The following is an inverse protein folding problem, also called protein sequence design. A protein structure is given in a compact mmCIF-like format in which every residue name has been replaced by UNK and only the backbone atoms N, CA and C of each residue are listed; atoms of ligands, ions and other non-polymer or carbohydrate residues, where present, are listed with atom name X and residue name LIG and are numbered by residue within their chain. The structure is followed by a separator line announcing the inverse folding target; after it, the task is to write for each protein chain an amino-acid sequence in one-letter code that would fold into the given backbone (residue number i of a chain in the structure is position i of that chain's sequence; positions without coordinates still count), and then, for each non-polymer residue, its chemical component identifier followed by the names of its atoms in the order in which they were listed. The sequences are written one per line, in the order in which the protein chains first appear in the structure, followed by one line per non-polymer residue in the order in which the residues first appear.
data_IF_552286484056
#
_entry.id   IF_552286484056
#
_cell.length_a   1.000
_cell.length_b   1.000
_cell.length_c   1.000
_cell.angle_alpha   90.00
_cell.angle_beta   90.00
_cell.angle_gamma   90.00
#
_symmetry.space_group_name_H-M   'P 1'
#
loop_
_entity.id
_entity.type
_entity.pdbx_description
1 polymer ?
#
# COMPACT_ATOMS: atom_id res chain seq x y z
N UNK A 1 -13.45 5.86 -24.15
CA UNK A 1 -14.63 5.62 -22.93
C UNK A 1 -14.78 6.54 -22.63
N UNK A 2 -16.43 6.83 -22.47
CA UNK A 2 -16.77 8.10 -21.87
C UNK A 2 -17.12 7.98 -20.60
N UNK A 3 -16.98 9.15 -20.01
CA UNK A 3 -17.17 9.11 -18.55
C UNK A 3 -18.30 8.61 -17.54
N UNK A 4 -19.43 8.12 -18.70
CA UNK A 4 -20.36 7.30 -18.21
C UNK A 4 -20.23 6.24 -17.72
N UNK A 5 -19.74 5.49 -18.25
CA UNK A 5 -19.58 4.10 -17.68
C UNK A 5 -18.55 4.20 -16.65
N UNK A 6 -17.55 4.91 -16.21
CA UNK A 6 -16.98 4.53 -14.34
C UNK A 6 -17.82 4.80 -13.77
N UNK A 7 -19.37 5.72 -13.60
CA UNK A 7 -20.05 5.87 -12.74
C UNK A 7 -21.08 4.84 -12.30
N UNK A 8 -21.59 4.28 -13.29
CA UNK A 8 -22.22 3.08 -13.04
C UNK A 8 -21.69 2.09 -12.35
N UNK A 9 -20.35 1.72 -12.69
CA UNK A 9 -19.78 0.41 -11.04
C UNK A 9 -19.96 0.92 -9.86
N UNK A 10 -20.29 2.28 -9.81
CA UNK A 10 -19.87 2.42 -8.15
C UNK A 10 -21.73 2.31 -7.51
N UNK A 11 -22.73 2.26 -8.26
CA UNK A 11 -23.79 2.37 -7.83
C UNK A 11 -24.52 1.00 -7.36
N UNK A 12 -23.36 -0.25 -7.92
CA UNK A 12 -24.09 -1.76 -7.92
C UNK A 12 -23.41 -2.47 -6.43
N UNK A 13 -22.71 -1.40 -5.92
CA UNK A 13 -22.03 -1.90 -4.50
C UNK A 13 -22.75 -1.76 -3.11
N UNK A 14 -24.55 -0.75 -3.50
CA UNK A 14 -25.34 -0.48 -2.10
C UNK A 14 -26.30 -1.58 -1.97
N UNK A 15 -26.40 -2.40 -2.39
CA UNK A 15 -27.61 -3.55 -2.90
C UNK A 15 -27.09 -5.07 -1.88
N UNK A 16 -26.33 -5.24 -0.84
CA UNK A 16 -26.03 -6.33 0.21
C UNK A 16 -26.53 -5.71 1.56
N UNK A 17 -27.48 -5.53 1.56
CA UNK A 17 -28.43 -4.97 2.73
C UNK A 17 -29.00 -6.67 3.53
N UNK A 18 -28.58 -6.29 5.09
CA UNK A 18 -29.79 -7.48 5.79
C UNK A 18 -29.47 -8.89 5.51
N UNK A 19 -28.34 -9.96 6.64
CA UNK A 19 -28.86 -10.56 6.73
C UNK A 19 -28.60 -10.85 8.81
N UNK A 20 -29.46 -11.42 9.66
CA UNK A 20 -29.82 -10.90 10.59
C UNK A 20 -28.69 -10.68 11.86
N UNK A 21 -28.87 -9.39 12.43
CA UNK A 21 -28.01 -9.71 14.12
C UNK A 21 -28.23 -10.70 14.64
N UNK A 22 -26.95 -11.57 15.15
CA UNK A 22 -27.15 -12.44 16.13
C UNK A 22 -26.45 -11.29 17.50
N UNK A 23 -27.36 -11.72 18.92
CA UNK A 23 -27.34 -11.07 19.89
C UNK A 23 -25.07 -11.15 19.75
N UNK A 24 -24.14 -10.33 19.89
CA UNK A 24 -23.44 -10.84 19.77
C UNK A 24 -22.78 -9.79 21.57
N UNK A 25 -23.13 -10.29 22.46
CA UNK A 25 -21.82 -9.61 23.57
C UNK A 25 -21.05 -9.38 23.03
N UNK A 26 -20.42 -8.07 23.52
CA UNK A 26 -19.39 -7.16 23.50
C UNK A 26 -17.97 -8.38 24.51
N UNK A 27 -17.41 -9.01 23.61
CA UNK A 27 -16.14 -9.47 24.43
C UNK A 27 -14.92 -8.09 24.35
N UNK A 28 -14.98 -7.84 26.05
CA UNK A 28 -14.00 -6.92 25.97
C UNK A 28 -12.66 -7.47 25.62
N UNK A 29 -12.32 -7.71 24.55
CA UNK A 29 -10.76 -7.71 24.04
C UNK A 29 -10.27 -6.62 24.23
N UNK A 30 -8.73 -7.50 25.39
CA UNK A 30 -8.02 -6.72 25.72
C UNK A 30 -7.07 -5.92 24.70
N UNK A 31 -7.22 -4.69 24.74
CA UNK A 31 -5.92 -4.26 23.78
C UNK A 31 -4.85 -4.74 23.75
N UNK A 32 -4.13 -5.82 22.81
CA UNK A 32 -2.83 -6.31 22.56
C UNK A 32 -1.88 -5.57 22.72
N UNK A 33 -0.93 -4.74 23.68
CA UNK A 33 -0.11 -3.98 23.35
C UNK A 33 1.19 -4.59 22.75
N UNK A 34 1.14 -3.57 21.68
CA UNK A 34 2.16 -4.71 19.98
C UNK A 34 3.83 -3.89 20.72
N UNK A 35 5.28 -4.94 21.33
CA UNK A 35 6.09 -4.41 21.35
C UNK A 35 6.76 -4.23 20.28
N UNK A 36 6.29 -3.54 19.30
CA UNK A 36 6.71 -3.14 18.23
C UNK A 36 7.69 -1.90 18.35
N UNK A 37 8.95 -1.75 18.14
CA UNK A 37 9.81 -0.24 18.24
C UNK A 37 8.66 0.94 17.77
N UNK A 38 8.62 2.19 17.81
CA UNK A 38 8.07 3.39 17.50
C UNK A 38 8.60 3.80 16.22
N UNK A 39 7.56 3.90 15.35
CA UNK A 39 8.33 4.35 13.73
C UNK A 39 9.10 5.81 14.42
N UNK A 40 9.78 5.11 12.58
CA UNK A 40 11.33 6.37 12.99
C UNK A 40 10.91 7.44 12.45
N UNK A 41 10.89 8.50 13.52
CA UNK A 41 10.54 9.43 13.26
C UNK A 41 11.71 10.53 12.41
N UNK A 42 13.05 9.90 12.04
CA UNK A 42 13.91 10.83 11.78
C UNK A 42 14.25 9.71 10.49
N UNK A 43 13.79 9.91 9.17
CA UNK A 43 13.93 8.69 8.15
C UNK A 43 15.47 9.46 7.23
N UNK A 44 16.04 8.64 7.02
CA UNK A 44 17.37 9.27 6.35
C UNK A 44 18.31 8.97 6.90
N UNK A 45 18.26 9.11 8.92
CA UNK A 45 19.24 9.52 9.64
C UNK A 45 20.39 8.44 10.06
N UNK A 46 19.98 7.48 9.23
CA UNK A 46 21.25 6.28 8.78
C UNK A 46 21.24 5.81 7.40
N UNK A 47 21.03 7.02 6.47
CA UNK A 47 21.07 6.66 4.81
C UNK A 47 22.33 7.33 4.67
N UNK A 48 23.11 5.79 4.36
CA UNK A 48 24.98 6.80 3.84
C UNK A 48 24.28 7.50 2.14
N UNK A 49 24.42 8.24 2.05
CA UNK A 49 23.77 8.90 0.66
C UNK A 49 24.84 8.64 -0.26
N UNK A 50 26.32 8.41 -0.24
CA UNK A 50 27.09 8.24 -1.12
C UNK A 50 26.77 6.93 -1.62
N UNK A 51 26.45 5.89 -0.73
CA UNK A 51 26.51 4.17 -0.55
C UNK A 51 25.14 3.63 -0.85
N UNK A 52 24.26 4.26 -0.52
CA UNK A 52 22.76 4.11 -1.08
C UNK A 52 22.66 3.74 -2.68
N UNK A 53 21.99 2.03 -2.45
CA UNK A 53 21.66 1.94 -3.61
C UNK A 53 20.09 2.20 -4.03
N UNK A 54 19.74 2.81 -4.81
CA UNK A 54 18.63 3.02 -5.28
C UNK A 54 17.94 1.72 -5.94
N UNK A 55 16.90 1.34 -5.47
CA UNK A 55 15.74 0.50 -6.01
C UNK A 55 14.30 1.09 -6.00
N UNK A 56 13.86 0.90 -7.45
CA UNK A 56 12.32 1.47 -7.77
C UNK A 56 11.22 0.50 -6.99
N UNK A 57 10.57 0.90 -6.23
CA UNK A 57 9.65 -0.49 -5.80
C UNK A 57 8.33 0.34 -5.46
N UNK A 58 7.35 -0.56 -5.58
CA UNK A 58 5.84 -0.04 -4.75
C UNK A 58 5.20 -0.99 -4.19
N UNK A 59 4.25 -0.31 -3.18
CA UNK A 59 3.60 -1.64 -2.09
C UNK A 59 1.86 -1.44 -3.24
N UNK A 60 1.67 -1.16 -3.69
CA UNK A 60 0.52 -1.48 -5.11
C UNK A 60 0.44 -1.29 -6.33
N UNK A 61 0.52 -2.17 -6.80
CA UNK A 61 0.27 -2.27 -7.92
C UNK A 61 0.38 -4.22 -8.66
N UNK A 62 -1.16 -4.11 -9.88
CA UNK A 62 -1.64 -5.16 -10.18
C UNK A 62 -0.55 -5.99 -11.22
N UNK A 63 -0.73 -6.86 -11.40
CA UNK A 63 -0.09 -7.79 -11.98
C UNK A 63 -0.24 -8.92 -12.65
N UNK A 64 -1.24 -9.22 -13.55
CA UNK A 64 -2.14 -10.83 -13.82
C UNK A 64 -1.65 -11.17 -14.95
N UNK A 65 -0.66 -10.65 -15.89
CA UNK A 65 -0.13 -11.37 -17.13
C UNK A 65 0.70 -11.40 -17.31
N UNK A 66 1.45 -12.07 -18.46
CA UNK A 66 3.49 -11.40 -18.40
C UNK A 66 3.68 -10.50 -18.92
N UNK A 67 2.46 -9.83 -20.01
CA UNK A 67 2.66 -8.68 -20.74
C UNK A 67 2.26 -7.62 -19.47
N UNK A 68 1.69 -7.55 -18.35
CA UNK A 68 1.73 -6.94 -17.18
C UNK A 68 3.06 -6.53 -17.12
N UNK A 69 3.52 -7.56 -16.59
CA UNK A 69 5.09 -8.03 -15.70
C UNK A 69 5.99 -7.31 -16.58
N UNK A 70 6.28 -7.67 -18.10
CA UNK A 70 6.70 -6.50 -19.29
C UNK A 70 6.91 -5.23 -19.02
N UNK A 71 5.86 -4.54 -19.45
CA UNK A 71 5.29 -3.52 -18.79
C UNK A 71 5.93 -2.62 -17.26
N UNK A 72 5.81 -3.59 -16.43
CA UNK A 72 6.29 -3.43 -15.09
C UNK A 72 7.58 -3.05 -15.26
N UNK A 73 8.25 -4.36 -15.61
CA UNK A 73 10.05 -4.34 -15.90
C UNK A 73 10.35 -3.20 -16.58
N UNK A 74 10.04 -2.78 -18.07
CA UNK A 74 10.33 -1.44 -18.74
C UNK A 74 10.56 -0.37 -18.34
N UNK A 75 9.50 -0.13 -17.40
CA UNK A 75 8.85 1.10 -16.15
C UNK A 75 10.55 0.77 -15.18
N UNK A 76 11.40 0.15 -15.32
CA UNK A 76 12.62 -0.08 -14.30
C UNK A 76 11.93 -0.66 -12.74
N UNK A 77 11.23 -0.73 -12.29
CA UNK A 77 10.60 -1.36 -10.88
C UNK A 77 11.09 -2.39 -10.80
N UNK A 78 11.74 -2.67 -10.26
CA UNK A 78 13.12 -3.45 -9.60
C UNK A 78 12.75 -4.70 -8.43
N UNK A 79 11.46 -3.55 -7.23
CA UNK A 79 11.23 -4.25 -6.40
C UNK A 79 9.61 -4.53 -6.60
N UNK A 80 9.14 -6.07 -6.53
CA UNK A 80 7.74 -6.15 -6.79
C UNK A 80 7.29 -7.34 -5.68
N UNK A 81 6.26 -5.75 -4.99
CA UNK A 81 5.97 -6.32 -4.27
C UNK A 81 4.33 -6.20 -4.87
N UNK A 82 3.81 -7.26 -5.06
CA UNK A 82 2.33 -7.16 -6.10
C UNK A 82 1.34 -7.38 -5.01
N UNK A 83 0.56 -6.55 -5.63
CA UNK A 83 -0.85 -6.35 -4.66
C UNK A 83 -2.34 -6.78 -5.01
N UNK A 84 -2.19 -8.03 -5.99
CA UNK A 84 -3.05 -8.38 -6.44
C UNK A 84 -4.38 -8.70 -5.67
N UNK A 85 -5.30 -8.74 -5.97
CA UNK A 85 -6.51 -9.59 -5.23
C UNK A 85 -6.87 -10.88 -4.89
N UNK A 86 -7.16 -11.25 -4.16
CA UNK A 86 -7.51 -12.98 -4.43
C UNK A 86 -8.45 -13.43 -5.25
N UNK A 87 -8.98 -14.60 -5.21
CA UNK A 87 -8.84 -15.18 -4.08
C UNK A 87 -7.60 -15.90 -3.99
N UNK A 88 -6.58 -15.81 -4.05
CA UNK A 88 -5.21 -16.17 -3.99
C UNK A 88 -4.09 -15.76 -2.40
N UNK A 89 -3.36 -16.51 -2.23
CA UNK A 89 -2.24 -16.44 -1.50
C UNK A 89 -1.14 -14.99 -2.24
N UNK A 90 -0.96 -13.87 -1.44
CA UNK A 90 0.16 -12.90 -1.81
C UNK A 90 0.61 -13.23 -3.51
N UNK A 91 0.84 -12.88 -4.27
CA UNK A 91 1.32 -13.60 -5.95
C UNK A 91 3.19 -13.47 -5.41
N UNK A 92 3.30 -14.38 -4.85
CA UNK A 92 4.95 -14.39 -4.44
C UNK A 92 5.01 -16.09 -4.14
N UNK A 93 5.87 -16.60 -4.67
CA UNK A 93 6.98 -16.24 -5.50
C UNK A 93 6.29 -16.48 -7.19
N UNK A 94 6.95 -15.35 -7.82
CA UNK A 94 5.96 -15.48 -9.10
C UNK A 94 6.68 -16.62 -10.25
N UNK A 95 7.41 -17.38 -9.59
CA UNK A 95 8.25 -18.42 -10.47
C UNK A 95 7.36 -19.44 -9.85
N UNK A 96 6.01 -19.44 -9.10
CA UNK A 96 5.52 -20.74 -8.42
C UNK A 96 3.50 -20.80 -9.18
N UNK A 97 4.02 -18.94 -9.82
CA UNK A 97 2.49 -18.90 -10.03
C UNK A 97 2.05 -19.59 -11.44
N UNK A 98 0.92 -20.46 -11.77
CA UNK A 98 0.37 -20.94 -12.10
C UNK A 98 -1.14 -20.45 -13.04
N UNK A 99 -1.36 -20.57 -14.33
CA UNK A 99 -2.62 -20.00 -14.96
C UNK A 99 -4.12 -20.62 -14.20
N UNK A 100 -4.24 -21.90 -13.15
CA UNK A 100 -5.12 -22.04 -12.00
C UNK A 100 -4.48 -21.50 -10.89
N UNK A 101 -3.26 -21.35 -10.44
CA UNK A 101 -2.56 -21.42 -9.19
C UNK A 101 -4.18 -20.81 -8.20
N UNK A 102 -4.53 -20.14 -8.21
CA UNK A 102 -6.17 -19.61 -6.83
C UNK A 102 -7.15 -20.99 -6.76
N UNK A 103 -7.01 -21.34 -8.30
CA UNK A 103 -8.27 -22.90 -8.19
C UNK A 103 -7.80 -24.01 -7.77
N UNK A 104 -6.04 -23.86 -7.71
CA UNK A 104 -6.00 -25.21 -7.19
C UNK A 104 -5.06 -25.33 -5.34
N UNK A 105 -4.51 -24.30 -5.03
CA UNK A 105 -3.53 -23.90 -3.96
C UNK A 105 -4.19 -22.86 -3.20
N UNK A 106 -4.75 -23.00 -1.97
CA UNK A 106 -5.80 -22.12 -0.68
C UNK A 106 -5.23 -22.70 0.91
N UNK A 107 -4.07 -22.04 0.73
CA UNK A 107 -3.83 -21.59 2.46
C UNK A 107 -4.35 -20.70 3.43
N UNK A 108 -6.13 -20.17 2.75
CA UNK A 108 -6.40 -19.40 3.95
C UNK A 108 -7.44 -19.86 4.90
N UNK A 109 -7.84 -18.79 5.74
CA UNK A 109 -9.11 -18.89 6.01
C UNK A 109 -10.08 -18.67 5.33
N UNK A 110 -11.03 -19.00 5.27
CA UNK A 110 -12.22 -18.76 4.30
C UNK A 110 -13.72 -18.40 5.78
N UNK A 111 -14.64 -17.90 5.08
CA UNK A 111 -15.52 -17.80 6.19
C UNK A 111 -17.27 -18.38 5.52
N UNK A 112 -17.26 -19.63 5.48
CA UNK A 112 -18.30 -19.96 5.52
C UNK A 112 -19.59 -20.06 5.88
N UNK A 113 -20.49 -19.88 6.11
CA UNK A 113 -21.91 -19.18 6.64
C UNK A 113 -22.08 -18.66 7.52
N UNK A 114 -21.01 -17.74 7.47
CA UNK A 114 -20.51 -17.12 9.22
C UNK A 114 -19.48 -17.71 9.47
N UNK A 115 -18.74 -18.69 9.82
CA UNK A 115 -18.51 -19.49 10.25
C UNK A 115 -16.65 -19.44 9.98
N UNK A 116 -15.82 -18.87 10.52
CA UNK A 116 -14.19 -18.91 10.20
C UNK A 116 -13.74 -20.40 10.09
N UNK A 117 -12.75 -20.75 8.84
CA UNK A 117 -12.55 -22.11 8.73
C UNK A 117 -11.21 -22.01 8.16
N UNK A 118 -10.08 -22.68 9.02
CA UNK A 118 -8.54 -22.69 8.38
C UNK A 118 -8.32 -23.35 7.62
N UNK A 119 -7.48 -23.05 6.43
CA UNK A 119 -6.99 -23.82 5.29
C UNK A 119 -5.85 -25.16 5.85
N UNK A 120 -5.05 -25.91 4.98
CA UNK A 120 -5.61 -25.55 3.47
C UNK A 120 -6.92 -26.45 3.17
N UNK A 121 -7.57 -25.79 2.05
CA UNK A 121 -8.65 -26.04 1.48
C UNK A 121 -8.48 -26.62 0.14
N UNK A 122 -9.21 -27.83 -0.37
CA UNK A 122 -9.50 -28.32 -1.62
C UNK A 122 -10.13 -27.51 -2.18
N UNK A 123 -9.79 -26.34 -3.53
CA UNK A 123 -11.12 -25.68 -3.64
C UNK A 123 -11.94 -26.47 -4.69
N UNK A 124 -11.11 -27.55 -5.57
CA UNK A 124 -12.33 -28.87 -6.34
C UNK A 124 -13.16 -29.13 -5.44
N UNK A 125 -13.04 -29.58 -4.18
CA UNK A 125 -13.77 -29.86 -3.27
C UNK A 125 -14.73 -28.60 -2.97
N UNK A 126 -14.46 -27.74 -2.89
CA UNK A 126 -15.55 -26.57 -2.15
C UNK A 126 -16.30 -26.41 -3.29
N UNK A 127 -15.60 -26.25 -4.73
CA UNK A 127 -16.72 -25.88 -6.08
C UNK A 127 -17.06 -26.74 -6.93
N UNK A 128 -16.53 -27.94 -6.43
CA UNK A 128 -17.45 -29.13 -6.76
C UNK A 128 -19.00 -29.09 -6.60
N UNK A 129 -19.18 -28.69 -5.42
CA UNK A 129 -20.85 -28.48 -4.89
C UNK A 129 -21.72 -27.67 -5.77
N UNK A 130 -20.76 -26.49 -7.08
CA UNK A 130 -21.37 -25.42 -7.09
C UNK A 130 -21.25 -25.63 -8.65
N UNK A 131 -20.52 -26.86 -9.26
CA UNK A 131 -20.07 -26.52 -10.79
C UNK A 131 -20.84 -26.51 -11.52
N UNK A 132 -22.15 -27.13 -11.50
CA UNK A 132 -23.12 -26.52 -12.12
C UNK A 132 -23.97 -25.04 -11.98
N UNK A 133 -23.36 -23.88 -11.26
CA UNK A 133 -23.29 -22.83 -11.05
C UNK A 133 -22.14 -21.93 -12.05
N UNK A 134 -21.31 -22.77 -12.47
CA UNK A 134 -19.78 -21.94 -12.60
C UNK A 134 -20.29 -21.51 -14.33
N UNK A 135 -19.97 -20.84 -14.65
CA UNK A 135 -20.06 -20.39 -16.79
C UNK A 135 -19.31 -21.27 -16.58
N UNK A 136 -20.07 -21.97 -18.65
CA UNK A 136 -20.45 -23.40 -18.85
C UNK A 136 -18.33 -23.16 -19.51
N UNK A 137 -17.56 -22.18 -19.38
CA UNK A 137 -16.35 -22.12 -19.87
C UNK A 137 -15.33 -22.60 -18.47
N UNK A 138 -16.04 -22.56 -17.34
CA UNK A 138 -15.29 -22.99 -15.93
C UNK A 138 -15.68 -24.35 -15.98
N UNK A 139 -17.17 -24.37 -16.21
CA UNK A 139 -17.18 -26.47 -16.08
C UNK A 139 -16.85 -26.85 -16.83
N UNK A 140 -16.26 -26.63 -18.20
CA UNK A 140 -15.65 -27.53 -18.77
C UNK A 140 -13.99 -27.75 -18.17
N UNK A 141 -13.87 -26.77 -17.43
CA UNK A 141 -11.98 -26.81 -17.03
C UNK A 141 -12.57 -28.00 -15.52
N UNK A 142 -13.64 -27.85 -14.82
CA UNK A 142 -13.31 -28.87 -13.93
C UNK A 142 -13.25 -30.16 -13.88
N UNK A 143 -12.14 -30.60 -12.84
CA UNK A 143 -11.52 -30.33 -12.05
C UNK A 143 -10.38 -29.63 -12.60
N UNK A 144 -10.18 -28.28 -11.26
CA UNK A 144 -9.02 -27.21 -12.19
C UNK A 144 -7.93 -28.23 -11.92
N UNK A 145 -6.75 -27.78 -12.94
CA UNK A 145 -5.59 -27.85 -12.54
C UNK A 145 -4.69 -27.20 -12.84
N UNK A 146 -3.57 -26.57 -12.00
CA UNK A 146 -2.59 -25.76 -12.22
C UNK A 146 -2.83 -25.38 -13.58
N UNK A 147 -2.61 -25.88 -14.71
CA UNK A 147 -1.99 -25.28 -15.74
C UNK A 147 -0.65 -25.21 -15.80
N UNK A 148 -0.15 -24.27 -17.11
CA UNK A 148 1.33 -23.43 -17.41
C UNK A 148 1.93 -22.54 -16.41
N UNK A 149 3.29 -22.42 -16.21
CA UNK A 149 3.74 -21.65 -15.70
C UNK A 149 3.03 -19.80 -16.01
N UNK A 150 2.35 -19.11 -15.50
CA UNK A 150 1.83 -17.54 -16.03
C UNK A 150 3.47 -16.95 -16.17
N UNK A 151 4.69 -16.69 -15.36
CA UNK A 151 5.52 -15.63 -15.67
C UNK A 151 6.61 -16.36 -16.30
N UNK A 152 7.23 -15.99 -16.68
CA UNK A 152 8.96 -15.89 -16.89
C UNK A 152 9.52 -15.66 -15.84
N UNK A 153 10.54 -16.52 -15.52
CA UNK A 153 11.64 -16.19 -14.67
C UNK A 153 12.02 -14.80 -14.73
N UNK A 154 12.28 -13.78 -13.45
CA UNK A 154 12.73 -12.93 -13.12
C UNK A 154 14.41 -12.82 -13.84
N UNK A 155 14.28 -11.13 -14.20
CA UNK A 155 16.05 -10.96 -14.84
C UNK A 155 16.10 -10.76 -13.79
N UNK A 156 17.77 -11.24 -13.39
CA UNK A 156 18.57 -10.91 -12.28
C UNK A 156 18.42 -9.64 -11.92
N UNK A 157 18.91 -9.31 -10.53
CA UNK A 157 18.51 -8.34 -10.02
C UNK A 157 17.15 -7.80 -9.29
N UNK A 158 15.96 -8.36 -10.38
CA UNK A 158 14.97 -7.67 -9.98
C UNK A 158 14.63 -8.81 -8.30
N UNK A 159 13.90 -7.96 -7.59
CA UNK A 159 13.71 -9.12 -6.30
C UNK A 159 12.24 -8.96 -5.97
N UNK A 160 11.54 -9.66 -5.31
CA UNK A 160 10.35 -9.77 -5.46
C UNK A 160 10.18 -10.34 -3.93
N UNK A 161 8.81 -9.84 -3.01
CA UNK A 161 7.99 -10.27 -2.10
C UNK A 161 7.06 -9.99 -1.82
N UNK A 162 6.40 -11.07 -0.66
CA UNK A 162 5.02 -11.45 -0.64
C UNK A 162 4.15 -9.95 -0.32
N UNK A 163 2.99 -9.80 -0.82
CA UNK A 163 2.04 -8.83 -0.79
C UNK A 163 0.37 -9.05 -1.21
N UNK A 164 -0.55 -8.27 -0.82
CA UNK A 164 -2.11 -8.48 -1.01
C UNK A 164 -2.64 -7.19 -0.82
N UNK A 165 -3.44 -6.64 -1.85
CA UNK A 165 -4.51 -5.74 -1.22
C UNK A 165 -5.34 -6.44 -0.40
N UNK A 166 -5.26 -6.22 0.61
CA UNK A 166 -6.26 -6.58 1.67
C UNK A 166 -7.55 -5.89 1.41
N UNK A 167 -9.09 -6.17 1.46
CA UNK A 167 -10.40 -5.83 1.66
C UNK A 167 -11.17 -6.81 2.24
N UNK A 168 -12.78 -6.13 2.31
CA UNK A 168 -13.76 -6.31 3.09
C UNK A 168 -13.36 -6.53 4.52
N UNK A 169 -13.08 -5.71 5.12
CA UNK A 169 -12.87 -5.87 6.48
C UNK A 169 -14.46 -5.30 6.97
N UNK A 170 -14.41 -5.73 8.58
CA UNK A 170 -15.30 -4.71 9.59
C UNK A 170 -14.88 -4.13 10.53
N UNK A 171 -15.65 -2.87 10.57
CA UNK A 171 -15.38 -1.57 12.48
C UNK A 171 -15.38 -2.23 12.94
N UNK A 172 -15.30 -2.14 14.17
CA UNK A 172 -15.19 -2.54 15.67
C UNK A 172 -17.14 -2.81 16.20
N UNK A 173 -17.99 -2.18 15.04
CA UNK A 173 -19.23 -2.13 15.71
C UNK A 173 -19.82 -3.37 14.92
N UNK A 174 -19.10 -4.43 13.76
CA UNK A 174 -19.39 -5.20 13.17
C UNK A 174 -19.87 -4.96 12.15
N UNK A 175 -20.19 -3.24 11.37
CA UNK A 175 -20.66 -2.72 10.17
C UNK A 175 -19.25 -3.03 9.34
N UNK A 176 -19.29 -3.12 7.93
CA UNK A 176 -18.60 -3.51 6.66
C UNK A 176 -17.92 -1.88 6.83
N UNK A 177 -16.67 -2.16 7.06
CA UNK A 177 -15.41 -1.13 6.86
C UNK A 177 -15.60 -0.68 5.01
N UNK A 178 -16.49 -0.71 4.19
CA UNK A 178 -16.57 -0.07 3.04
C UNK A 178 -15.33 -0.45 2.15
N UNK A 179 -14.57 0.44 2.20
CA UNK A 179 -13.54 0.55 0.92
C UNK A 179 -12.34 0.74 1.62
N UNK A 180 -12.41 0.16 2.75
CA UNK A 180 -10.75 -0.19 3.51
C UNK A 180 -10.33 -1.19 2.81
N UNK A 181 -9.33 -0.59 2.48
CA UNK A 181 -8.42 -1.21 1.31
C UNK A 181 -6.87 -0.95 2.15
N UNK A 182 -5.72 -2.11 2.09
CA UNK A 182 -4.78 -2.34 2.85
C UNK A 182 -3.75 -3.01 1.78
N UNK A 183 -2.41 -2.72 1.89
CA UNK A 183 -1.17 -3.32 1.57
C UNK A 183 -0.58 -3.57 2.59
N UNK A 184 0.27 -4.98 2.19
CA UNK A 184 1.16 -5.60 3.72
C UNK A 184 2.48 -5.80 3.06
N UNK A 185 3.48 -4.72 2.60
CA UNK A 185 4.05 -5.40 1.37
C UNK A 185 5.33 -6.55 2.88
N UNK A 186 5.53 -7.30 2.42
CA UNK A 186 6.18 -8.61 2.88
C UNK A 186 5.67 -9.90 3.66
N UNK A 187 4.36 -9.16 3.81
CA UNK A 187 3.39 -10.46 4.65
C UNK A 187 3.31 -11.28 3.81
N UNK A 188 3.27 -12.51 4.24
CA UNK A 188 2.40 -14.25 3.57
C UNK A 188 0.75 -14.04 3.78
N UNK A 189 0.39 -13.35 4.70
CA UNK A 189 -1.39 -13.32 4.55
C UNK A 189 -1.31 -12.35 3.62
N UNK A 190 -2.73 -13.11 3.24
CA UNK A 190 -4.11 -12.51 2.39
C UNK A 190 -5.22 -12.14 2.72
N UNK A 191 -5.77 -11.43 2.69
CA UNK A 191 -7.29 -11.21 3.18
C UNK A 191 -8.16 -10.84 2.07
N UNK A 192 -9.26 -10.63 2.47
CA UNK A 192 -10.13 -10.43 1.35
C UNK A 192 -11.72 -11.19 1.00
N UNK A 193 -12.70 -10.48 0.27
CA UNK A 193 -13.50 -11.22 -0.44
C UNK A 193 -13.27 -12.27 -1.29
N UNK A 194 -14.14 -13.28 -2.06
CA UNK A 194 -14.29 -13.47 -3.08
C UNK A 194 -14.49 -12.39 -4.21
N UNK A 195 -13.40 -11.78 -4.60
CA UNK A 195 -13.50 -10.58 -5.66
C UNK A 195 -14.40 -10.68 -6.79
N UNK A 196 -15.41 -9.67 -6.54
CA UNK A 196 -16.10 -9.36 -7.72
C UNK A 196 -16.17 -9.27 -9.25
N UNK A 197 -14.62 -9.19 -9.14
CA UNK A 197 -14.42 -9.26 -10.47
C UNK A 197 -14.15 -10.60 -10.88
N UNK A 198 -13.81 -11.49 -9.59
CA UNK A 198 -13.55 -13.14 -10.09
C UNK A 198 -15.22 -13.62 -10.10
N UNK A 199 -16.15 -12.91 -9.69
CA UNK A 199 -17.97 -12.89 -9.67
C UNK A 199 -17.76 -14.01 -11.45
N UNK A 200 -16.95 -13.51 -12.29
CA UNK A 200 -17.05 -14.53 -13.83
C UNK A 200 -16.33 -16.02 -13.44
N UNK A 201 -15.59 -15.67 -12.27
CA UNK A 201 -14.94 -17.71 -12.04
C UNK A 201 -15.66 -18.40 -11.19
N UNK A 202 -16.57 -17.91 -10.05
CA UNK A 202 -17.46 -18.13 -9.00
C UNK A 202 -18.56 -17.79 -8.87
N UNK A 203 -19.22 -16.71 -9.82
CA UNK A 203 -20.03 -16.13 -9.79
C UNK A 203 -21.59 -16.67 -8.13
N UNK A 204 -20.36 -16.33 -7.24
CA UNK A 204 -20.97 -16.56 -6.36
C UNK A 204 -22.27 -16.49 -6.03
N UNK A 205 -22.51 -16.60 -6.69
CA UNK A 205 -23.82 -17.72 -6.03
C UNK A 205 -23.13 -18.44 -5.51
N UNK A 206 -22.20 -18.65 -5.30
CA UNK A 206 -21.42 -18.91 -3.79
C UNK A 206 -22.21 -18.30 -2.60
N UNK A 207 -23.44 -19.02 -2.91
CA UNK A 207 -24.30 -18.05 -1.81
C UNK A 207 -23.85 -18.82 -0.69
N UNK A 208 -23.76 -18.13 0.27
CA UNK A 208 -23.23 -19.09 1.44
C UNK A 208 -22.24 -18.35 1.94
N UNK A 209 -21.57 -17.16 1.11
CA UNK A 209 -20.34 -16.15 1.50
C UNK A 209 -19.49 -16.79 2.07
N UNK A 210 -18.45 -17.38 1.04
CA UNK A 210 -17.57 -17.64 0.61
C UNK A 210 -16.59 -16.67 0.63
N UNK A 211 -16.06 -15.97 1.83
CA UNK A 211 -14.87 -14.65 2.14
C UNK A 211 -13.74 -14.70 2.42
N UNK A 212 -12.73 -15.05 2.03
CA UNK A 212 -11.15 -14.97 2.19
C UNK A 212 -10.92 -13.92 3.42
N UNK A 213 -11.15 -14.25 4.75
CA UNK A 213 -10.57 -13.55 5.53
C UNK A 213 -11.56 -12.62 6.07
N UNK A 214 -12.61 -12.12 4.98
CA UNK A 214 -13.34 -11.23 4.85
C UNK A 214 -13.98 -11.27 6.07
N UNK A 215 -14.69 -10.02 6.66
CA UNK A 215 -15.85 -9.81 7.72
C UNK A 215 -14.91 -10.39 9.05
N UNK A 216 -13.21 -10.15 9.07
CA UNK A 216 -12.76 -10.25 10.13
C UNK A 216 -13.37 -8.40 10.33
N UNK A 217 -12.96 -8.45 11.76
CA UNK A 217 -12.60 -6.70 12.12
C UNK A 217 -10.89 -6.56 11.51
N UNK A 218 -10.68 -5.05 11.35
CA UNK A 218 -9.86 -4.89 10.72
C UNK A 218 -8.48 -4.32 11.71
N UNK A 219 -8.62 -4.38 13.16
CA UNK A 219 -7.62 -5.08 13.72
C UNK A 219 -6.78 -6.14 13.67
N UNK A 220 -7.59 -7.07 13.83
CA UNK A 220 -7.66 -8.97 13.58
C UNK A 220 -6.71 -9.17 12.18
N UNK A 221 -7.51 -8.22 11.40
CA UNK A 221 -6.65 -9.14 9.70
C UNK A 221 -5.41 -7.83 10.16
N UNK A 222 -5.00 -6.69 10.71
CA UNK A 222 -4.11 -6.06 10.99
C UNK A 222 -3.14 -6.93 11.04
N UNK A 223 -3.04 -7.65 12.49
CA UNK A 223 -2.61 -8.70 13.00
C UNK A 223 -2.19 -9.47 12.50
N UNK A 224 -2.94 -9.93 11.62
CA UNK A 224 -2.86 -11.25 10.60
C UNK A 224 -1.37 -10.79 9.60
N UNK A 225 -1.88 -9.43 9.31
CA UNK A 225 -0.70 -9.32 8.01
C UNK A 225 0.00 -8.92 8.62
N UNK A 226 0.71 -8.43 10.34
CA UNK A 226 2.14 -8.53 10.90
C UNK A 226 2.60 -9.53 11.39
N UNK A 227 2.09 -10.66 11.87
CA UNK A 227 2.31 -11.58 12.46
C UNK A 227 2.89 -12.60 11.27
N UNK A 228 2.52 -12.78 9.61
CA UNK A 228 2.72 -13.26 8.68
C UNK A 228 4.27 -12.71 8.20
N UNK A 229 4.62 -11.33 8.60
CA UNK A 229 5.62 -10.78 7.97
C UNK A 229 6.84 -11.83 7.75
N UNK A 230 7.61 -11.72 6.58
CA UNK A 230 8.82 -12.90 6.07
C UNK A 230 10.15 -12.06 7.29
N UNK A 231 10.16 -10.97 7.09
CA UNK A 231 11.13 -10.36 7.66
C UNK A 231 10.75 -9.63 8.84
N UNK A 232 11.14 -9.83 10.82
CA UNK A 232 10.19 -8.84 11.74
C UNK A 232 10.58 -8.17 11.68
N UNK A 233 12.07 -6.81 11.05
CA UNK A 233 12.45 -5.59 10.79
C UNK A 233 12.06 -4.79 10.08
N UNK A 234 11.13 -5.41 8.89
CA UNK A 234 11.09 -5.12 7.30
C UNK A 234 9.72 -5.18 7.09
N UNK A 235 8.98 -4.07 6.43
CA UNK A 235 7.53 -4.26 5.72
C UNK A 235 7.26 -3.96 6.83
N UNK A 236 5.37 -4.07 6.42
CA UNK A 236 4.20 -3.93 7.03
C UNK A 236 3.03 -3.24 6.61
N UNK A 237 2.33 -2.47 7.21
CA UNK A 237 0.69 -1.86 6.46
C UNK A 237 0.67 -0.86 5.87
N UNK A 238 -0.05 -0.95 5.07
CA UNK A 238 -0.32 1.13 4.51
C UNK A 238 -1.38 1.07 3.97
N UNK A 239 -2.33 2.07 4.30
CA UNK A 239 -3.58 2.36 4.09
C UNK A 239 -3.66 3.01 1.99
N UNK A 240 -4.87 1.79 1.49
CA UNK A 240 -4.57 2.63 -0.03
C UNK A 240 -5.26 3.82 0.00
N UNK A 241 -5.13 4.50 -1.40
CA UNK A 241 -6.14 5.56 -1.92
C UNK A 241 -7.23 6.42 -0.67
N UNK A 242 -6.73 6.77 0.50
CA UNK A 242 -7.88 7.60 1.45
C UNK A 242 -8.55 8.34 0.85
N UNK A 243 -8.53 9.32 -0.45
CA UNK A 243 -8.98 10.24 -0.93
C UNK A 243 -10.36 9.66 -1.77
N UNK A 244 -10.11 8.19 -2.73
CA UNK A 244 -10.68 7.29 -3.35
C UNK A 244 -11.67 6.51 -2.57
N UNK A 245 -11.09 6.46 -1.32
CA UNK A 245 -12.19 5.42 -0.02
C UNK A 245 -12.58 6.40 1.11
N UNK A 246 -12.49 7.50 1.17
CA UNK A 246 -13.44 8.42 1.41
C UNK A 246 -13.46 8.15 2.97
N UNK A 247 -12.05 8.08 3.50
CA UNK A 247 -12.06 7.59 4.90
C UNK A 247 -12.40 8.87 5.94
N UNK A 248 -13.50 8.87 6.95
CA UNK A 248 -13.17 9.03 7.82
C UNK A 248 -11.52 9.29 9.01
N UNK A 249 -11.68 10.70 9.36
CA UNK A 249 -10.98 11.44 9.70
C UNK A 249 -10.48 10.52 10.96
N UNK A 250 -11.16 10.39 12.06
CA UNK A 250 -10.69 10.01 12.97
C UNK A 250 -10.65 8.27 12.80
N UNK A 251 -11.01 7.83 11.92
CA UNK A 251 -10.78 6.68 11.79
C UNK A 251 -9.51 6.29 11.33
N UNK A 252 -8.77 7.08 10.09
CA UNK A 252 -7.43 7.36 9.72
C UNK A 252 -6.74 7.24 10.78
N UNK A 253 -6.98 7.99 12.09
CA UNK A 253 -5.79 8.58 12.90
C UNK A 253 -6.26 7.09 13.57
N UNK A 254 -6.73 6.23 13.88
CA UNK A 254 -7.35 4.70 14.79
C UNK A 254 -6.51 3.86 13.59
N UNK A 255 -6.14 3.40 12.72
CA UNK A 255 -5.75 2.65 11.93
C UNK A 255 -4.19 3.19 12.05
N UNK A 256 -3.66 4.43 11.72
CA UNK A 256 -2.38 4.47 12.50
C UNK A 256 -2.02 4.47 13.63
N UNK A 257 -3.04 5.02 14.64
CA UNK A 257 -2.35 4.88 16.04
C UNK A 257 -2.06 3.03 16.68
N UNK A 258 -2.60 2.14 15.39
CA UNK A 258 -3.38 1.22 15.93
C UNK A 258 -1.44 -0.01 16.27
N UNK A 259 -0.95 -0.02 15.63
CA UNK A 259 0.27 -0.56 15.58
C UNK A 259 1.86 0.23 14.91
N UNK A 260 2.52 0.61 15.01
CA UNK A 260 3.84 1.43 14.92
C UNK A 260 3.96 0.73 13.28
N UNK A 261 3.64 -0.55 12.89
CA UNK A 261 3.91 -1.25 11.53
C UNK A 261 2.98 -0.95 10.66
N UNK A 262 1.89 -0.01 11.21
CA UNK A 262 1.19 0.76 10.33
C UNK A 262 1.75 2.04 9.81
N UNK A 263 2.30 1.72 8.58
CA UNK A 263 3.92 2.58 8.36
C UNK A 263 2.83 4.01 8.09
N UNK A 264 1.84 4.30 6.84
CA UNK A 264 1.20 5.17 6.44
C UNK A 264 0.66 5.09 5.22
N UNK A 265 0.36 5.69 4.44
CA UNK A 265 -0.90 6.41 3.60
C UNK A 265 -0.19 6.47 2.30
N UNK A 266 -1.07 5.94 1.05
CA UNK A 266 -0.81 6.24 -0.17
C UNK A 266 -1.23 7.45 -0.59
N UNK A 267 -0.06 8.46 -1.25
CA UNK A 267 -0.08 9.67 -1.27
C UNK A 267 -0.53 10.34 -3.06
N UNK A 268 0.71 9.42 -4.16
CA UNK A 268 0.17 8.92 -5.29
C UNK A 268 -0.55 7.89 -5.51
N UNK A 269 -2.00 7.60 -5.83
CA UNK A 269 -2.82 6.81 -5.71
C UNK A 269 -2.90 6.52 -7.05
N UNK A 270 -1.80 6.20 -7.83
CA UNK A 270 -2.09 5.86 -9.54
C UNK A 270 -3.07 6.77 -10.38
N UNK A 271 -4.54 6.14 -10.41
CA UNK A 271 -5.69 6.58 -11.36
C UNK A 271 -6.64 7.65 -10.08
N UNK A 272 -6.51 7.57 -8.94
CA UNK A 272 -7.44 7.96 -8.10
C UNK A 272 -6.89 9.66 -7.69
N UNK A 273 -5.58 10.00 -7.82
CA UNK A 273 -4.95 11.32 -7.89
C UNK A 273 -4.01 11.62 -6.51
N UNK A 274 -4.31 12.92 -6.47
CA UNK A 274 -2.75 12.86 -5.16
C UNK A 274 -3.34 13.52 -4.05
N UNK A 275 -2.81 12.82 -3.28
CA UNK A 275 -3.52 12.76 -1.36
C UNK A 275 -2.80 13.94 -1.01
N UNK A 276 -1.78 14.14 -1.33
CA UNK A 276 -1.00 15.43 -0.66
C UNK A 276 -1.43 16.04 0.55
N UNK A 277 -2.65 16.93 0.24
CA UNK A 277 -3.11 17.56 1.33
C UNK A 277 -3.54 16.67 2.35
N UNK A 278 -3.57 15.55 2.18
CA UNK A 278 -4.19 14.52 3.21
C UNK A 278 -3.70 14.46 4.25
N UNK A 279 -2.60 13.68 3.39
CA UNK A 279 -1.01 13.49 4.40
C UNK A 279 -0.38 14.56 5.30
N UNK A 280 -0.13 15.70 4.53
CA UNK A 280 -0.53 17.05 5.28
C UNK A 280 -0.83 17.06 6.76
N UNK A 281 -2.34 16.72 6.67
CA UNK A 281 -3.18 17.06 7.41
C UNK A 281 -2.56 15.68 8.92
N UNK A 282 -2.98 14.65 8.42
CA UNK A 282 -2.03 13.97 8.99
C UNK A 282 -1.03 14.03 9.67
N UNK A 283 0.41 14.23 9.05
CA UNK A 283 1.34 14.80 9.82
C UNK A 283 1.12 16.08 10.70
N UNK A 284 0.71 16.97 10.42
CA UNK A 284 -0.14 17.99 11.09
C UNK A 284 -0.44 17.62 12.34
N UNK A 285 -1.37 16.48 12.72
CA UNK A 285 -1.50 16.08 14.20
C UNK A 285 -0.17 15.48 14.89
N UNK A 286 0.91 15.81 14.53
CA UNK A 286 2.11 15.14 14.99
C UNK A 286 2.42 13.58 14.89
N UNK A 287 1.60 12.82 14.07
CA UNK A 287 1.50 11.31 14.00
C UNK A 287 2.65 11.65 12.62
N UNK A 288 3.74 10.35 13.27
CA UNK A 288 4.41 9.83 11.82
C UNK A 288 3.77 9.09 10.96
N UNK A 289 3.47 9.45 9.57
CA UNK A 289 2.98 8.57 8.35
C UNK A 289 3.43 8.55 7.35
N UNK A 290 4.23 7.74 6.87
CA UNK A 290 5.00 7.54 5.80
C UNK A 290 3.62 8.09 4.07
N UNK A 291 4.51 8.35 3.48
CA UNK A 291 3.83 8.66 2.24
C UNK A 291 4.47 7.44 1.45
N UNK A 292 3.63 6.73 0.59
CA UNK A 292 3.59 5.82 -0.28
C UNK A 292 3.23 6.43 -1.59
N UNK A 293 4.28 5.69 -2.67
CA UNK A 293 3.60 6.62 -4.33
C UNK A 293 3.83 5.15 -4.85
N UNK A 294 2.53 4.94 -5.40
CA UNK A 294 2.02 4.01 -6.26
C UNK A 294 1.64 3.90 -7.13
N UNK A 295 1.40 3.06 -8.74
CA UNK A 295 0.83 3.26 -9.94
C UNK A 295 -0.61 2.62 -9.78
N UNK A 296 -0.89 1.69 -8.75
CA UNK A 296 -2.01 0.75 -8.60
C UNK A 296 -2.43 -0.30 -10.18
N UNK A 297 -3.28 0.39 -10.82
CA UNK A 297 -3.94 0.03 -12.41
C UNK A 297 -3.40 1.40 -13.43
N UNK A 298 -2.63 2.25 -12.37
CA UNK A 298 -2.42 3.27 -14.08
C UNK A 298 -0.94 2.74 -14.43
N UNK A 299 -0.13 1.84 -14.35
CA UNK A 299 1.48 1.07 -14.51
C UNK A 299 1.45 1.47 -16.11
N UNK A 300 0.30 1.42 -16.82
CA UNK A 300 0.34 1.73 -18.72
C UNK A 300 0.14 2.48 -18.67
N UNK A 301 -0.41 3.53 -17.91
CA UNK A 301 -0.52 4.82 -18.70
C UNK A 301 0.61 5.57 -19.17
N UNK A 302 0.45 5.66 -20.51
CA UNK A 302 1.50 6.40 -21.78
C UNK A 302 2.26 7.92 -20.93
N UNK A 303 1.45 8.68 -20.30
CA UNK A 303 2.15 9.90 -19.87
C UNK A 303 3.14 9.38 -18.35
N UNK A 304 2.94 8.06 -18.18
CA UNK A 304 3.61 8.55 -16.87
C UNK A 304 3.06 8.51 -15.82
N UNK A 305 2.02 8.95 -15.42
CA UNK A 305 1.06 9.52 -14.23
C UNK A 305 0.93 8.58 -13.39
N UNK A 306 1.56 8.04 -12.40
CA UNK A 306 1.53 7.32 -11.75
C UNK A 306 3.06 7.53 -10.64
N UNK A 307 2.69 7.11 -9.69
CA UNK A 307 4.08 7.07 -8.68
C UNK A 307 4.62 5.65 -8.44
N UNK A 308 6.20 5.91 -8.14
CA UNK A 308 6.81 4.90 -7.78
C UNK A 308 7.91 5.01 -6.28
N UNK A 309 8.31 4.27 -5.31
CA UNK A 309 9.27 4.43 -4.35
C UNK A 309 10.34 4.50 -5.07
N UNK A 310 11.17 5.23 -4.22
CA UNK A 310 12.86 4.79 -4.53
C UNK A 310 13.70 4.70 -2.97
N UNK A 311 13.54 3.28 -3.46
CA UNK A 311 14.35 2.80 -1.60
C UNK A 311 15.69 3.36 -1.60
N UNK A 312 16.44 3.68 -0.44
CA UNK A 312 17.78 3.86 -0.43
C UNK A 312 17.85 2.60 0.55
N UNK A 313 18.90 2.07 0.41
CA UNK A 313 18.89 0.44 0.60
C UNK A 313 21.05 0.28 0.19
N UNK A 314 21.41 -0.48 2.11
CA UNK A 314 22.83 -0.44 1.80
C UNK A 314 23.29 -1.65 1.07
N UNK A 315 22.10 -2.81 0.81
CA UNK A 315 22.32 -3.58 0.24
C UNK A 315 21.18 -3.81 -1.28
N UNK A 316 21.14 -4.48 -2.14
CA UNK A 316 20.68 -5.00 -2.79
C UNK A 316 20.02 -6.46 -2.52
N UNK A 317 19.02 -6.53 -1.58
CA UNK A 317 18.52 -7.87 -1.21
C UNK A 317 17.06 -7.24 -0.56
N UNK A 318 16.05 -8.17 -0.61
CA UNK A 318 14.36 -8.08 -0.62
C UNK A 318 14.32 -7.82 0.96
N UNK A 319 15.35 -8.38 2.17
CA UNK A 319 15.44 -7.57 3.20
C UNK A 319 15.87 -6.08 3.36
N UNK A 320 16.84 -5.65 2.96
CA UNK A 320 17.19 -4.40 3.04
C UNK A 320 16.26 -3.41 2.11
N UNK A 321 15.16 -3.57 1.10
CA UNK A 321 13.92 -2.98 0.86
C UNK A 321 12.83 -2.93 1.81
N UNK A 322 12.89 -4.18 2.55
CA UNK A 322 11.59 -4.04 3.29
C UNK A 322 11.88 -3.74 4.56
N UNK A 323 13.26 -3.03 4.97
CA UNK A 323 13.27 -2.46 5.97
C UNK A 323 13.18 -1.10 5.41
N UNK A 324 13.98 -0.54 4.37
CA UNK A 324 13.29 0.67 4.08
C UNK A 324 12.23 0.98 3.87
N UNK A 325 11.07 0.15 3.73
CA UNK A 325 9.65 0.77 4.01
C UNK A 325 9.23 0.97 5.71
N UNK A 326 9.73 -0.18 6.51
CA UNK A 326 9.66 0.03 7.49
C UNK A 326 10.09 1.72 8.19
N UNK A 327 11.40 1.86 8.11
CA UNK A 327 12.31 3.08 8.36
C UNK A 327 12.11 4.69 7.35
N UNK A 328 11.07 4.08 6.70
CA UNK A 328 10.73 5.09 6.02
C UNK A 328 11.89 5.90 4.69
N UNK A 329 13.17 4.92 4.32
CA UNK A 329 14.53 5.47 3.92
C UNK A 329 14.35 5.13 2.67
N UNK A 330 13.26 6.16 2.14
CA UNK A 330 12.71 6.04 0.98
C UNK A 330 12.20 7.15 0.43
N UNK A 331 12.03 7.62 -0.88
CA UNK A 331 11.15 9.07 -1.16
C UNK A 331 10.04 8.45 -2.76
N UNK A 332 9.41 9.64 -2.59
CA UNK A 332 9.04 9.19 -3.76
C UNK A 332 8.84 9.95 -4.54
N UNK A 333 8.68 9.28 -6.31
CA UNK A 333 8.71 9.92 -7.15
C UNK A 333 7.45 9.63 -8.32
N UNK A 334 7.12 11.18 -8.64
CA UNK A 334 5.59 10.60 -9.95
C UNK A 334 6.35 11.18 -10.95
N UNK A 335 5.69 10.94 -11.94
CA UNK A 335 5.70 11.00 -13.50
C UNK A 335 7.45 10.59 -13.61
N UNK A 336 8.23 10.02 -14.68
CA UNK A 336 9.42 10.24 -14.48
C UNK A 336 10.04 8.93 -13.91
N UNK A 337 9.67 7.77 -13.58
CA UNK A 337 10.24 7.19 -12.59
C UNK A 337 11.90 7.33 -11.94
N UNK A 338 11.86 8.35 -11.63
CA UNK A 338 12.97 8.87 -10.88
C UNK A 338 14.10 9.28 -11.88
N UNK A 339 14.00 9.73 -12.48
CA UNK A 339 15.25 10.80 -13.07
C UNK A 339 15.67 12.13 -12.24
N UNK A 340 14.90 12.66 -12.09
CA UNK A 340 15.24 13.65 -10.89
C UNK A 340 15.30 12.67 -9.72
N UNK A 341 16.14 13.00 -8.76
CA UNK A 341 16.93 12.25 -7.47
C UNK A 341 16.89 13.07 -6.76
N UNK A 342 16.70 12.91 -5.46
CA UNK A 342 17.76 13.39 -3.87
C UNK A 342 18.99 12.94 -4.07
N UNK A 343 20.19 13.76 -4.01
CA UNK A 343 21.52 13.64 -3.89
C UNK A 343 21.69 13.29 -1.94
N UNK A 344 20.97 14.22 -1.34
CA UNK A 344 21.01 14.27 0.12
C UNK A 344 19.56 14.51 0.48
N UNK A 345 19.56 14.01 1.66
CA UNK A 345 17.96 15.21 2.48
C UNK A 345 18.98 14.62 4.19
N UNK A 346 19.22 16.08 5.06
CA UNK A 346 19.35 15.88 6.15
C UNK A 346 18.66 16.93 7.22
N UNK A 347 18.91 16.58 8.39
CA UNK A 347 18.13 16.93 9.45
C UNK A 347 19.18 17.05 10.45
N UNK A 348 19.49 18.04 10.66
CA UNK A 348 20.77 18.61 11.52
C UNK A 348 20.14 19.57 13.03
N UNK A 349 19.64 18.63 13.74
CA UNK A 349 18.99 19.78 14.97
C UNK A 349 17.75 20.13 14.38
N UNK A 350 17.92 21.53 14.00
CA UNK A 350 16.16 22.26 12.97
C UNK A 350 16.73 22.48 12.34
N UNK A 351 17.24 22.04 11.69
CA UNK A 351 17.58 22.91 10.19
C UNK A 351 17.45 21.41 8.94
N UNK A 352 16.92 21.39 8.25
CA UNK A 352 16.87 20.38 6.72
C UNK A 352 17.31 21.18 5.91
N UNK A 353 18.27 20.10 5.19
CA UNK A 353 19.41 20.66 4.01
C UNK A 353 18.55 19.42 3.21
N UNK A 354 18.18 19.89 1.75
CA UNK A 354 18.28 18.72 0.92
C UNK A 354 19.03 19.21 -0.57
N UNK A 355 19.42 18.06 -1.47
CA UNK A 355 20.21 18.77 -2.28
C UNK A 355 19.63 17.40 -3.60
N UNK A 356 19.27 17.68 -4.85
CA UNK A 356 19.20 17.18 -6.03
C UNK A 356 20.05 17.21 -7.29
N UNK A 357 20.30 16.16 -8.17
CA UNK A 357 21.04 15.86 -8.70
C UNK A 357 21.26 16.96 -10.38
N UNK A 358 20.11 17.47 -9.99
CA UNK A 358 20.08 18.55 -11.25
C UNK A 358 18.91 19.61 -10.75
N UNK A 359 19.27 20.86 -11.48
CA UNK A 359 18.36 22.12 -11.27
C UNK A 359 17.02 22.15 -10.96
N UNK A 360 16.34 22.15 -9.93
CA UNK A 360 14.68 22.09 -9.45
C UNK A 360 13.93 22.94 -9.00
N UNK A 361 13.01 23.37 -8.97
CA UNK A 361 12.26 24.08 -8.38
C UNK A 361 11.77 23.23 -7.20
N UNK A 362 12.34 23.28 -5.69
CA UNK A 362 12.65 22.74 -4.39
C UNK A 362 11.79 23.37 -3.53
N UNK A 363 10.70 22.75 -2.72
CA UNK A 363 10.43 23.01 -1.90
C UNK A 363 10.09 22.44 -0.53
N UNK A 364 10.39 23.56 0.81
CA UNK A 364 10.35 22.65 2.09
C UNK A 364 9.09 23.11 2.47
N UNK A 365 8.05 21.89 3.23
CA UNK A 365 7.07 22.11 3.68
C UNK A 365 6.45 21.44 5.31
N UNK A 366 5.89 22.43 5.95
CA UNK A 366 5.56 22.50 6.99
C UNK A 366 3.98 22.02 7.74
N UNK A 367 3.36 21.82 8.59
CA UNK A 367 2.13 22.10 8.82
C UNK A 367 1.37 23.66 8.04
N UNK A 368 2.23 24.37 7.75
CA UNK A 368 1.73 26.05 7.52
C UNK A 368 1.56 25.98 6.20
N UNK A 369 2.41 24.73 5.54
CA UNK A 369 2.45 25.25 3.92
C UNK A 369 4.13 25.13 3.59
N UNK A 370 3.88 25.91 2.39
CA UNK A 370 5.66 26.01 1.98
C UNK A 370 6.22 27.32 2.94
N UNK A 371 7.29 26.83 3.47
CA UNK A 371 8.23 27.94 4.45
C UNK A 371 9.37 27.73 3.50
N UNK A 372 9.49 27.41 2.45
CA UNK A 372 10.87 28.22 2.24
C UNK A 372 11.03 27.34 0.50
N UNK A 373 11.70 28.02 -0.39
CA UNK A 373 11.86 27.55 -2.21
C UNK A 373 12.72 27.96 -2.48
N UNK A 374 13.78 27.24 -3.23
CA UNK A 374 14.47 27.44 -4.01
C UNK A 374 14.00 27.23 -5.54
N UNK A 375 13.78 28.16 -6.63
CA UNK A 375 13.88 28.00 -7.76
C UNK A 375 15.03 27.60 -8.67
N UNK A 376 14.40 26.68 -9.93
CA UNK A 376 15.81 26.14 -10.20
C UNK A 376 17.12 25.95 -10.10
N UNK A 377 16.66 25.56 -8.72
CA UNK A 377 18.59 25.69 -7.69
C UNK A 377 18.54 23.97 -7.67
N UNK A 378 19.66 23.66 -7.01
CA UNK A 378 20.03 22.14 -6.71
C UNK A 378 19.95 21.88 -5.09
N UNK A 379 20.11 23.12 -4.01
CA UNK A 379 19.74 22.76 -2.69
C UNK A 379 19.24 23.67 -2.18
N UNK A 380 18.41 23.29 -1.18
CA UNK A 380 17.20 23.83 -0.33
C UNK A 380 18.01 23.87 1.13
N UNK A 381 18.24 25.09 1.92
CA UNK A 381 18.32 24.58 3.65
C UNK A 381 17.02 25.90 3.87
N UNK A 382 16.90 25.43 5.12
CA UNK A 382 16.02 25.71 6.31
C UNK A 382 16.10 25.60 7.35
N UNK A 383 15.82 26.34 8.15
CA UNK A 383 16.00 26.33 9.89
C UNK A 383 14.47 26.46 10.29
N UNK A 384 13.80 25.07 10.86
CA UNK A 384 12.62 25.64 12.05
C UNK A 384 12.94 26.94 12.83
N UNK A 385 12.21 27.72 13.18
CA UNK A 385 12.10 29.01 13.52
C UNK A 385 12.12 28.33 14.91
N UNK A 386 12.78 29.16 16.29
CA UNK A 386 11.87 28.86 17.17
C UNK A 386 10.46 29.06 18.03
N UNK A 387 9.88 28.16 18.42
CA UNK A 387 8.16 28.51 18.97
C UNK A 387 8.38 29.96 19.83
N UNK A 388 7.37 30.53 19.96
CA UNK A 388 7.34 32.13 19.80
C UNK A 388 7.01 31.91 21.28
N UNK A 389 7.67 32.75 22.16
CA UNK A 389 7.85 33.77 23.38
C UNK A 389 6.51 33.81 24.43
N UNK A 390 5.98 34.02 23.37
CA UNK A 390 4.00 34.32 24.03
C UNK A 390 3.21 32.56 24.04
N UNK A 391 3.09 32.42 25.57
CA UNK A 391 2.46 31.26 25.83
C UNK A 391 0.98 31.26 26.03
N UNK A 392 0.41 31.27 24.54
CA UNK A 392 -0.77 30.61 23.91
C UNK A 392 -0.71 29.34 23.51
N UNK A 393 -1.35 28.53 24.26
CA UNK A 393 -1.18 27.07 23.40
C UNK A 393 -1.67 26.27 22.54
N UNK A 394 -1.36 27.28 21.53
CA UNK A 394 -2.34 27.07 20.32
C UNK A 394 -1.42 26.98 18.91
N UNK A 395 -0.25 27.33 19.35
CA UNK A 395 0.94 27.56 18.22
C UNK A 395 2.32 26.38 18.14
N UNK A 396 1.67 25.37 17.97
CA UNK A 396 2.47 24.13 17.47
C UNK A 396 2.60 24.71 15.97
N UNK A 397 3.26 25.78 15.26
CA UNK A 397 3.35 25.75 14.09
C UNK A 397 3.66 24.60 12.62
N UNK A 398 4.90 23.92 13.60
CA UNK A 398 5.80 23.09 12.59
C UNK A 398 5.69 21.69 13.47
N UNK A 399 4.69 20.93 13.15
CA UNK A 399 4.87 19.43 13.16
C UNK A 399 5.57 18.41 12.82
N UNK A 400 5.70 18.87 11.02
CA UNK A 400 6.85 17.81 10.62
C UNK A 400 7.22 18.83 9.64
N UNK A 401 8.66 17.99 8.64
CA UNK A 401 9.49 18.73 7.70
C UNK A 401 9.34 18.24 6.61
N UNK A 402 8.95 18.33 5.43
CA UNK A 402 9.39 17.33 4.37
C UNK A 402 10.04 18.42 2.93
N UNK A 403 10.40 17.87 2.20
CA UNK A 403 10.48 18.71 1.18
C UNK A 403 9.91 17.96 -0.54
N UNK A 404 9.86 18.68 -1.00
CA UNK A 404 9.25 17.97 -2.52
C UNK A 404 10.17 19.03 -3.79
N UNK A 405 10.48 18.66 -4.20
CA UNK A 405 11.28 19.14 -5.51
C UNK A 405 10.70 18.54 -6.85
N UNK A 406 10.48 20.05 -7.87
CA UNK A 406 9.83 19.66 -9.12
C UNK A 406 10.64 19.67 -10.14
N UNK A 407 10.22 19.10 -11.05
CA UNK A 407 11.36 19.17 -12.20
C UNK A 407 11.15 20.36 -13.11
N UNK A 408 12.24 21.37 -13.78
CA UNK A 408 11.99 22.14 -14.55
C UNK A 408 12.24 22.30 -15.91
N UNK A 409 11.99 21.04 -16.34
CA UNK A 409 12.81 20.85 -18.11
C UNK A 409 11.08 20.47 -18.61
N UNK A 410 9.87 20.91 -18.18
CA UNK A 410 8.81 20.56 -18.60
C UNK A 410 8.30 18.96 -18.17
N UNK A 411 8.82 18.12 -17.74
CA UNK A 411 8.43 16.72 -17.86
C UNK A 411 7.31 16.11 -17.06
N UNK A 412 7.63 17.29 -15.81
CA UNK A 412 6.17 17.13 -14.74
C UNK A 412 6.68 16.09 -13.68
N UNK A 413 7.88 15.96 -13.61
CA UNK A 413 8.41 15.42 -12.62
C UNK A 413 9.29 15.89 -11.36
N UNK A 414 7.71 15.02 -10.08
CA UNK A 414 8.17 15.72 -9.10
C UNK A 414 8.44 14.15 -8.01
N UNK A 415 9.13 14.67 -7.32
CA UNK A 415 9.83 13.57 -5.96
C UNK A 415 9.42 14.42 -4.68
N UNK A 416 9.23 13.51 -4.05
CA UNK A 416 8.67 14.02 -2.42
C UNK A 416 9.35 12.91 -1.35
N UNK A 417 10.03 14.05 -0.30
CA UNK A 417 10.95 13.45 0.50
C UNK A 417 9.87 12.71 2.04
N UNK A 418 10.38 11.81 3.01
CA UNK A 418 9.53 11.51 4.04
C UNK A 418 9.90 12.50 5.14
N UNK A 419 8.34 12.44 5.58
CA UNK A 419 8.55 13.48 6.63
C UNK A 419 9.67 13.13 7.60
N UNK A 420 10.31 14.49 8.09
CA UNK A 420 10.85 14.51 9.65
C UNK A 420 9.76 14.92 10.47
N UNK A 421 9.82 13.90 11.86
CA UNK A 421 8.73 14.46 12.93
C UNK A 421 9.25 15.28 13.75
N UNK A 422 9.02 16.83 13.98
CA UNK A 422 9.57 18.25 14.72
C UNK A 422 9.09 17.65 16.33
N UNK A 423 8.06 16.92 16.47
CA UNK A 423 7.34 16.88 17.80
C UNK A 423 7.39 15.81 18.36
#
# INVERSE_FOLDING_TARGET
MKRRDFLMAAAASAAVANVGAADGKAVDEKIVEHDAPPRNRHPYADVDWEKAIEIKGTTHMHCKTQADLDVILARGIEFLTLSNYYPSAPWWPLSKMTENYYRVHHDFPVMVNGERKEGPFDWNEIVGKWVKELPPELQAQYPFKEGKPLFKPLPEGVLEAPNAEHHGFRLDNGRSAGNLHMNAPGSAFASGTFDQWQKRMFQTGVRGGYHFGSGENWRKAIDRMLAALIFPDGGGVTVNHPKWSAYDREFMLKLLDYDPRVLGIEVIEGGAGNCESYWDWVLATGRQCFGFFVPDHSIRRPDGSFGVNVLLTPERTVQACLRAYRQGNFYGAKRGLGELRFKRISFEGTTVHAETDRPADIKVITAIGTVAETKAGTSVKWKVPPPPRSGGARERVHTFVRVKACAIDGSGEEIFSQPNMLV
#
